data_IF_137325569722
#
_entry.id   IF_137325569722
#
_cell.length_a   1.000
_cell.length_b   1.000
_cell.length_c   1.000
_cell.angle_alpha   90.00
_cell.angle_beta   90.00
_cell.angle_gamma   90.00
#
_symmetry.space_group_name_H-M   'P 1'
#
loop_
_entity.id
_entity.type
_entity.pdbx_description
1 polymer ?
#
# COMPACT_ATOMS: atom_id res chain seq x y z
N UNK A 1 23.90 4.58 12.05
CA UNK A 1 23.14 3.73 12.19
C UNK A 1 21.41 3.89 11.93
N UNK A 2 21.08 4.96 12.86
CA UNK A 2 19.93 5.34 12.52
C UNK A 2 19.53 5.49 11.06
N UNK A 3 20.06 5.78 10.06
CA UNK A 3 19.28 6.34 8.87
C UNK A 3 18.48 5.69 8.04
N UNK A 4 18.74 4.10 8.05
CA UNK A 4 18.27 3.34 7.38
C UNK A 4 17.10 2.27 8.09
N UNK A 5 16.92 2.85 9.48
CA UNK A 5 16.14 1.88 10.01
C UNK A 5 14.62 2.41 10.12
N UNK A 6 14.21 3.69 9.22
CA UNK A 6 13.13 3.96 8.36
C UNK A 6 12.87 3.52 6.88
N UNK A 7 13.58 2.65 6.22
CA UNK A 7 13.52 2.04 4.60
C UNK A 7 12.75 0.64 4.94
N UNK A 8 11.65 0.88 3.92
CA UNK A 8 11.02 -0.64 3.69
C UNK A 8 12.11 -1.75 3.89
N UNK A 9 11.82 -3.00 4.54
CA UNK A 9 12.82 -4.26 4.19
C UNK A 9 12.14 -4.81 2.95
N UNK A 10 13.44 -5.20 2.04
CA UNK A 10 13.27 -5.45 0.67
C UNK A 10 13.95 -6.95 0.95
N UNK A 11 13.64 -7.77 -0.14
CA UNK A 11 13.79 -9.21 -0.08
C UNK A 11 14.30 -9.00 -1.67
N UNK A 12 15.74 -8.78 -2.12
CA UNK A 12 16.44 -8.63 -2.96
C UNK A 12 15.99 -7.50 -4.09
N UNK A 13 14.64 -7.56 -4.36
CA UNK A 13 13.98 -6.40 -5.66
C UNK A 13 12.69 -5.92 -5.14
N UNK A 14 12.15 -6.92 -4.19
CA UNK A 14 10.66 -6.98 -3.65
C UNK A 14 10.39 -6.41 -2.20
N UNK A 15 9.19 -6.02 -1.84
CA UNK A 15 8.34 -5.85 -0.76
C UNK A 15 8.65 -7.00 0.06
N UNK A 16 9.07 -7.46 0.84
CA UNK A 16 9.18 -8.44 1.88
C UNK A 16 7.64 -8.75 1.97
N UNK A 17 6.88 -7.87 2.06
CA UNK A 17 5.48 -8.06 2.21
C UNK A 17 4.80 -9.25 1.31
N UNK A 18 5.48 -9.06 0.03
CA UNK A 18 5.10 -10.02 -1.41
C UNK A 18 5.14 -11.04 -0.92
N UNK A 19 6.48 -11.70 0.09
CA UNK A 19 6.60 -13.16 0.54
C UNK A 19 5.67 -14.02 1.54
N UNK A 20 4.43 -13.04 1.56
CA UNK A 20 3.38 -13.37 2.71
C UNK A 20 2.44 -14.34 1.67
N UNK A 21 1.71 -13.76 1.10
CA UNK A 21 1.19 -14.16 0.23
C UNK A 21 1.82 -15.89 -0.36
N UNK A 22 2.96 -15.44 -0.67
CA UNK A 22 3.74 -16.98 -1.41
C UNK A 22 3.83 -18.06 -0.15
N UNK A 23 4.33 -17.83 0.79
CA UNK A 23 4.36 -18.65 1.83
C UNK A 23 2.88 -18.85 2.12
N UNK A 24 1.43 -18.15 2.32
CA UNK A 24 0.67 -18.75 2.60
C UNK A 24 0.05 -20.09 1.25
N UNK A 25 0.70 -19.57 0.07
CA UNK A 25 0.27 -21.09 -0.49
C UNK A 25 1.00 -22.19 -0.52
N UNK A 26 2.48 -22.05 -0.39
CA UNK A 26 3.18 -22.79 0.35
C UNK A 26 2.54 -23.70 1.34
N UNK A 27 2.25 -23.25 2.25
CA UNK A 27 1.90 -23.86 3.60
C UNK A 27 0.25 -24.63 3.43
N UNK A 28 -0.61 -23.85 2.69
CA UNK A 28 -1.85 -24.27 2.68
C UNK A 28 -1.70 -24.64 0.72
N UNK A 29 -1.84 -25.80 0.45
CA UNK A 29 -1.61 -26.31 -0.99
C UNK A 29 -2.99 -26.32 -1.92
N UNK A 30 -3.54 -25.40 -2.48
CA UNK A 30 -4.83 -25.28 -3.00
C UNK A 30 -4.98 -24.25 -3.87
N UNK A 31 -5.50 -24.54 -5.07
CA UNK A 31 -5.85 -23.70 -6.45
C UNK A 31 -6.46 -22.53 -6.28
N UNK A 32 -7.03 -22.23 -5.14
CA UNK A 32 -7.52 -20.70 -4.79
C UNK A 32 -6.62 -20.35 -3.51
N UNK A 33 -5.74 -21.06 -3.21
CA UNK A 33 -4.82 -19.90 -2.13
C UNK A 33 -3.41 -19.67 -3.09
N UNK A 34 -3.47 -20.42 -4.57
CA UNK A 34 -2.36 -20.10 -5.88
C UNK A 34 -3.12 -18.96 -6.24
N UNK A 35 -4.28 -18.81 -6.60
CA UNK A 35 -4.51 -17.41 -7.50
C UNK A 35 -4.31 -16.37 -6.45
N UNK A 36 -4.92 -16.64 -5.20
CA UNK A 36 -4.91 -15.35 -4.14
C UNK A 36 -3.26 -14.64 -3.79
N UNK A 37 -2.72 -15.82 -3.78
CA UNK A 37 -0.86 -15.59 -3.65
C UNK A 37 -0.31 -15.46 -5.29
N UNK A 38 -1.04 -15.09 -6.19
CA UNK A 38 -0.14 -14.75 -7.21
C UNK A 38 -1.06 -12.79 -7.67
N UNK A 39 -2.18 -13.07 -7.24
CA UNK A 39 -3.48 -12.09 -6.94
C UNK A 39 -2.21 -10.79 -6.33
N UNK A 40 -1.83 -11.42 -4.90
CA UNK A 40 -1.13 -10.64 -3.61
C UNK A 40 0.57 -10.14 -4.20
N UNK A 41 0.85 -10.99 -4.74
CA UNK A 41 2.45 -11.04 -5.36
C UNK A 41 2.15 -9.64 -5.99
N UNK A 42 1.79 -10.19 -7.28
CA UNK A 42 1.13 -8.74 -8.21
C UNK A 42 1.02 -7.12 -7.76
N UNK A 43 0.40 -7.59 -6.90
CA UNK A 43 -0.08 -6.35 -5.90
C UNK A 43 0.67 -5.55 -5.30
N UNK A 44 1.55 -6.14 -4.34
CA UNK A 44 2.21 -5.52 -3.67
C UNK A 44 4.35 -5.56 -4.67
N UNK A 45 4.09 -6.30 -5.83
CA UNK A 45 5.12 -5.85 -6.77
C UNK A 45 4.70 -4.93 -7.38
N UNK A 46 3.49 -4.55 -7.77
CA UNK A 46 3.26 -2.81 -8.78
C UNK A 46 3.35 -1.67 -8.15
N UNK A 47 3.27 -2.20 -6.39
CA UNK A 47 3.38 -1.13 -5.77
C UNK A 47 4.97 -0.97 -5.54
N UNK A 48 5.78 -1.87 -5.80
CA UNK A 48 7.05 -1.79 -5.21
C UNK A 48 7.96 -1.04 -6.69
N UNK A 49 7.43 -1.56 -7.91
CA UNK A 49 7.49 -0.90 -9.35
C UNK A 49 7.18 1.06 -9.16
N UNK A 50 5.81 1.45 -8.59
CA UNK A 50 6.30 2.65 -8.70
C UNK A 50 6.61 2.84 -7.32
N UNK A 51 7.39 2.48 -6.78
CA UNK A 51 8.88 2.80 -5.58
C UNK A 51 7.53 3.46 -4.28
N UNK A 52 6.62 2.97 -4.27
CA UNK A 52 5.23 3.62 -3.29
C UNK A 52 6.03 2.25 -2.33
N UNK A 53 5.45 3.02 -0.80
CA UNK A 53 5.56 2.16 0.24
C UNK A 53 4.11 1.81 0.64
N UNK A 54 3.23 0.39 1.23
CA UNK A 54 2.26 0.50 1.79
C UNK A 54 1.52 1.91 2.15
N UNK A 55 1.89 2.21 3.27
CA UNK A 55 1.43 3.08 4.12
C UNK A 55 1.50 4.80 2.80
N UNK A 56 2.45 4.96 1.83
CA UNK A 56 2.13 6.28 0.88
C UNK A 56 1.05 6.16 -0.17
N UNK A 57 1.05 4.16 -0.65
CA UNK A 57 -0.70 3.61 -1.29
C UNK A 57 -1.54 4.26 -0.43
N UNK A 58 -1.92 4.16 0.86
CA UNK A 58 -2.69 4.28 1.50
C UNK A 58 -3.14 5.58 1.51
N UNK A 59 -2.16 6.58 1.64
CA UNK A 59 -2.49 8.24 1.58
C UNK A 59 -2.84 8.45 0.13
N UNK A 60 -2.06 7.79 -0.77
CA UNK A 60 -2.35 8.07 -2.22
C UNK A 60 -3.90 8.11 -2.71
N UNK A 61 -4.46 6.75 -2.34
CA UNK A 61 -5.74 6.06 -2.48
C UNK A 61 -6.76 6.64 -1.56
N UNK A 62 -6.48 7.55 -0.52
CA UNK A 62 -7.19 8.55 0.87
C UNK A 62 -7.51 9.64 -0.15
N UNK A 63 -6.13 9.97 -0.64
CA UNK A 63 -6.16 11.57 -0.95
C UNK A 63 -6.88 11.19 -2.22
N UNK A 64 -7.43 10.29 -3.67
CA UNK A 64 -7.65 9.92 -4.83
C UNK A 64 -9.35 10.22 -4.25
N UNK A 65 -9.46 8.97 -3.24
CA UNK A 65 -10.87 9.31 -2.52
C UNK A 65 -11.60 10.76 -2.31
N UNK A 66 -10.84 11.19 -1.80
CA UNK A 66 -11.10 13.00 -0.87
C UNK A 66 -11.11 13.44 -1.81
N UNK A 67 -11.05 13.29 -4.04
CA UNK A 67 -11.11 14.17 -4.61
C UNK A 67 -9.89 15.27 -4.88
N UNK A 68 -10.17 16.17 -5.69
CA UNK A 68 -9.33 16.96 -6.34
C UNK A 68 -9.34 18.47 -5.28
N UNK A 69 -10.25 18.44 -4.81
CA UNK A 69 -10.24 19.76 -4.08
C UNK A 69 -10.61 19.84 -2.86
N UNK A 70 -8.98 20.08 -2.42
CA UNK A 70 -8.88 20.35 -0.66
C UNK A 70 -9.36 21.56 -0.33
N UNK A 71 -10.65 21.82 1.10
CA UNK A 71 -11.00 23.09 1.34
C UNK A 71 -10.01 22.97 2.15
N UNK A 72 -9.45 24.55 2.61
CA UNK A 72 -8.47 25.10 3.35
C UNK A 72 -9.01 24.86 4.70
N UNK A 73 -10.49 25.29 5.08
CA UNK A 73 -11.23 24.97 5.98
C UNK A 73 -12.27 24.32 6.01
N UNK A 74 -12.89 23.04 6.95
CA UNK A 74 -13.70 21.90 6.99
C UNK A 74 -14.75 22.39 6.62
N UNK A 75 -15.55 21.87 5.75
CA UNK A 75 -16.80 22.17 5.35
C UNK A 75 -18.27 23.12 6.69
N UNK A 76 -17.52 21.65 7.54
CA UNK A 76 -18.50 21.71 8.89
C UNK A 76 -17.97 23.79 9.72
N UNK A 77 -16.77 23.82 9.36
CA UNK A 77 -16.36 24.90 10.16
C UNK A 77 -16.63 26.44 9.25
N UNK A 78 -16.65 26.24 8.26
CA UNK A 78 -16.64 27.20 7.51
C UNK A 78 -17.98 28.16 7.67
N UNK A 79 -17.06 29.71 8.43
CA UNK A 79 -18.28 30.42 8.82
C UNK A 79 -18.87 31.29 7.83
N UNK A 80 -20.36 30.70 7.94
CA UNK A 80 -21.45 31.39 6.99
C UNK A 80 -21.31 32.63 6.91
N UNK A 81 -21.10 33.66 7.33
CA UNK A 81 -20.95 34.94 7.19
C UNK A 81 -19.82 36.22 7.81
N UNK A 82 -19.44 36.35 6.51
CA UNK A 82 -18.94 37.72 6.56
C UNK A 82 -19.47 38.82 5.63
#
# INVERSE_FOLDING_TARGET
MWRNTGQPVRVLMLDARACLPILLAAVYWSWTTLYIAVAGFIFFSLISFFGLTLPALIRLVRRWLAGRVRTAVPVWNRRRLA
#
